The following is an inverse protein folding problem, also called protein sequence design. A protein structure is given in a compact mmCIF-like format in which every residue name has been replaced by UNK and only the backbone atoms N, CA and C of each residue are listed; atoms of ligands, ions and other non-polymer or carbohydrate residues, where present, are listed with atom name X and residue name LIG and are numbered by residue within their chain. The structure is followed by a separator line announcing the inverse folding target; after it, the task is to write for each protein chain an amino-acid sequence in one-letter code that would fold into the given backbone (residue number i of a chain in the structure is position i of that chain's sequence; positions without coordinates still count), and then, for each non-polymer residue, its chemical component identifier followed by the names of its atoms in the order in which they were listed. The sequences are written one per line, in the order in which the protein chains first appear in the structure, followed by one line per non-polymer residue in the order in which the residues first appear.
data_IF_672527166727
#
_entry.id   IF_672527166727
#
_cell.length_a   1.000
_cell.length_b   1.000
_cell.length_c   1.000
_cell.angle_alpha   90.00
_cell.angle_beta   90.00
_cell.angle_gamma   90.00
#
_symmetry.space_group_name_H-M   'P 1'
#
loop_
_entity.id
_entity.type
_entity.pdbx_description
1 polymer ?
#
# COMPACT_ATOMS: atom_id res chain seq x y z
N UNK A 1 22.95 -8.54 -5.55
CA UNK A 1 22.95 -8.28 -3.66
C UNK A 1 21.66 -9.01 -3.16
N UNK A 2 22.11 -9.50 -1.98
CA UNK A 2 21.08 -10.07 -1.61
C UNK A 2 19.84 -9.82 -0.86
N UNK A 3 18.60 -9.87 -0.99
CA UNK A 3 17.71 -9.40 -0.40
C UNK A 3 17.57 -8.77 0.58
N UNK A 4 18.12 -9.20 1.87
CA UNK A 4 18.56 -9.10 2.90
C UNK A 4 19.39 -7.61 3.16
N UNK A 5 20.64 -6.87 2.56
CA UNK A 5 21.15 -5.60 1.85
C UNK A 5 20.37 -5.31 1.44
N UNK A 6 19.63 -5.28 0.38
CA UNK A 6 18.97 -4.65 -0.10
C UNK A 6 17.52 -3.74 0.33
N UNK A 7 16.69 -4.39 1.49
CA UNK A 7 16.04 -4.39 2.04
C UNK A 7 17.09 -3.38 3.27
N UNK A 8 17.69 -3.46 3.59
CA UNK A 8 18.49 -2.03 4.44
C UNK A 8 18.51 -0.91 3.68
N UNK A 9 19.30 -0.92 2.53
CA UNK A 9 19.51 -0.07 1.53
C UNK A 9 18.30 0.68 1.24
N UNK A 10 17.22 0.01 1.33
CA UNK A 10 16.12 1.37 0.84
C UNK A 10 15.11 1.03 2.30
N UNK A 11 15.35 0.70 3.13
CA UNK A 11 15.14 1.38 4.58
C UNK A 11 15.78 2.35 5.22
N UNK A 12 17.04 2.47 4.89
CA UNK A 12 17.79 3.66 4.58
C UNK A 12 17.54 5.33 4.04
N UNK A 13 17.11 4.60 2.66
CA UNK A 13 16.73 5.91 2.05
C UNK A 13 15.51 6.64 2.23
N UNK A 14 14.67 5.56 3.13
CA UNK A 14 13.55 5.91 4.18
C UNK A 14 13.83 6.42 5.01
N UNK A 15 15.51 6.85 5.66
CA UNK A 15 15.29 7.82 6.68
C UNK A 15 14.87 7.05 8.00
N UNK A 16 14.83 5.76 7.85
CA UNK A 16 15.25 5.09 9.32
C UNK A 16 16.34 4.51 9.94
N UNK A 17 16.57 5.28 11.41
CA UNK A 17 17.83 5.34 11.53
C UNK A 17 18.26 3.87 12.55
N UNK A 18 17.12 3.05 12.35
CA UNK A 18 17.48 2.04 13.85
C UNK A 18 18.61 0.70 13.15
N UNK A 19 18.77 0.12 14.20
CA UNK A 19 19.50 -1.10 13.87
C UNK A 19 18.89 -1.86 13.43
N UNK A 20 19.23 -2.51 12.29
CA UNK A 20 18.18 -3.59 11.06
C UNK A 20 18.50 -5.05 12.02
N UNK A 21 17.76 -5.54 11.91
CA UNK A 21 17.25 -6.81 12.94
C UNK A 21 17.04 -8.29 11.72
N UNK A 22 16.82 -7.69 10.51
CA UNK A 22 16.08 -8.63 9.12
C UNK A 22 14.80 -8.48 9.33
N UNK A 23 14.12 -9.29 8.16
CA UNK A 23 12.75 -9.10 7.50
C UNK A 23 12.03 -10.48 7.37
N UNK A 24 10.85 -10.85 7.94
CA UNK A 24 10.16 -11.59 6.90
C UNK A 24 9.00 -10.97 5.97
N UNK A 25 9.05 -12.03 5.09
CA UNK A 25 8.14 -12.51 3.92
C UNK A 25 6.69 -12.56 3.91
N UNK A 26 5.77 -11.48 3.34
CA UNK A 26 4.30 -11.62 3.72
C UNK A 26 4.01 -12.20 2.50
N UNK A 27 3.33 -13.35 2.60
CA UNK A 27 3.05 -14.05 1.09
C UNK A 27 1.41 -14.11 0.89
N UNK A 28 0.72 -13.75 1.83
CA UNK A 28 -0.35 -12.78 1.44
C UNK A 28 -0.40 -12.14 0.59
N UNK A 29 -0.63 -11.73 -0.66
CA UNK A 29 -0.89 -10.58 -1.46
C UNK A 29 -0.05 -11.30 -3.03
N UNK A 30 -0.94 -10.85 -3.68
CA UNK A 30 -0.78 -11.47 -5.64
C UNK A 30 -0.33 -10.34 -6.37
N UNK A 31 0.03 -8.73 -5.92
CA UNK A 31 0.21 -8.44 -6.82
C UNK A 31 1.79 -7.32 -6.53
N UNK A 32 1.94 -7.39 -5.21
CA UNK A 32 3.06 -6.63 -4.85
C UNK A 32 4.09 -7.80 -4.13
N UNK A 33 5.57 -7.37 -3.87
CA UNK A 33 6.29 -8.12 -3.31
C UNK A 33 6.24 -7.66 -2.21
N UNK A 34 5.36 -8.24 -0.92
CA UNK A 34 5.86 -7.17 0.77
C UNK A 34 6.58 -7.85 1.57
N UNK A 35 7.21 -7.00 2.92
CA UNK A 35 8.54 -7.49 3.68
C UNK A 35 8.58 -6.74 4.61
N UNK A 36 7.83 -7.35 6.53
CA UNK A 36 7.73 -6.95 7.22
C UNK A 36 9.27 -6.72 7.75
N UNK A 37 9.67 -5.06 7.70
CA UNK A 37 11.22 -5.06 8.14
C UNK A 37 11.21 -4.49 9.29
N UNK A 38 11.85 -5.80 10.57
CA UNK A 38 12.05 -5.07 11.59
C UNK A 38 13.36 -4.67 12.48
N UNK A 39 13.37 -3.65 13.12
CA UNK A 39 14.30 -2.48 13.88
C UNK A 39 14.44 -2.89 15.22
N UNK A 40 15.71 -2.32 16.08
CA UNK A 40 16.04 -2.14 17.14
C UNK A 40 16.04 -0.62 17.41
N UNK A 41 15.35 -0.30 18.11
CA UNK A 41 14.93 1.30 18.75
C UNK A 41 16.32 1.68 19.81
N UNK A 42 16.65 2.74 20.07
CA UNK A 42 17.13 2.90 21.24
C UNK A 42 17.14 2.86 22.79
N UNK A 43 15.62 2.63 22.91
CA UNK A 43 15.76 2.05 23.87
C UNK A 43 15.19 0.28 23.84
N UNK A 44 15.95 -0.13 23.44
CA UNK A 44 15.71 -1.45 23.29
C UNK A 44 14.51 -2.55 22.53
N UNK A 45 13.32 -1.56 22.52
CA UNK A 45 12.17 -2.14 21.67
C UNK A 45 12.54 -2.26 20.51
N UNK A 46 11.66 -3.31 19.41
CA UNK A 46 11.61 -3.68 18.35
C UNK A 46 9.94 -3.01 18.16
N UNK A 47 10.59 -2.60 16.65
CA UNK A 47 9.47 -1.49 15.35
C UNK A 47 9.83 -2.14 13.94
N UNK A 48 8.32 -2.61 13.83
CA UNK A 48 8.36 -3.31 12.45
C UNK A 48 7.71 -2.09 11.37
N UNK A 49 8.18 -2.10 10.04
CA UNK A 49 7.88 -1.68 9.05
C UNK A 49 7.39 -2.24 7.99
N UNK A 50 6.43 -1.96 6.63
CA UNK A 50 6.01 -2.50 5.79
C UNK A 50 6.97 -2.38 4.61
N UNK A 51 7.33 -2.88 3.93
CA UNK A 51 8.48 -2.39 2.81
C UNK A 51 7.61 -3.20 1.67
N UNK A 52 7.05 -2.84 0.57
CA UNK A 52 6.87 -3.48 -0.65
C UNK A 52 7.69 -3.05 -1.81
N UNK A 53 7.92 -3.91 -2.77
CA UNK A 53 8.32 -3.57 -4.00
C UNK A 53 6.62 -3.44 -5.01
N UNK A 54 6.70 -2.52 -5.56
CA UNK A 54 5.10 -2.08 -5.90
C UNK A 54 5.88 -3.08 -7.70
N UNK A 55 4.47 -3.66 -7.64
CA UNK A 55 4.53 -4.33 -9.38
C UNK A 55 4.38 -3.42 -10.60
N UNK A 56 5.52 -2.91 -11.57
CA UNK A 56 4.94 -1.95 -12.57
C UNK A 56 4.28 -2.01 -13.70
N UNK A 57 4.55 -3.50 -13.73
CA UNK A 57 4.08 -4.13 -14.99
C UNK A 57 2.40 -4.11 -14.24
N UNK A 58 1.58 -4.34 -13.12
CA UNK A 58 0.44 -4.23 -12.84
C UNK A 58 0.41 -2.31 -12.52
N UNK A 59 0.65 -1.57 -12.34
CA UNK A 59 0.54 -0.05 -12.26
C UNK A 59 1.70 0.45 -12.91
N UNK A 60 0.90 0.74 -14.32
CA UNK A 60 1.90 1.49 -15.41
C UNK A 60 2.46 2.89 -14.96
N UNK A 61 1.84 3.87 -14.14
CA UNK A 61 2.29 4.77 -13.29
C UNK A 61 2.61 4.87 -11.88
N UNK A 62 3.42 3.92 -11.70
CA UNK A 62 3.48 4.37 -9.97
C UNK A 62 3.68 5.44 -9.38
N UNK A 63 4.38 6.01 -9.85
CA UNK A 63 4.88 8.04 -9.72
C UNK A 63 3.25 8.28 -9.30
N UNK A 64 1.93 8.32 -10.23
CA UNK A 64 0.76 8.43 -9.86
C UNK A 64 -0.03 8.39 -8.85
N UNK A 65 0.65 6.39 -9.21
CA UNK A 65 0.00 5.69 -7.70
C UNK A 65 0.58 6.37 -6.75
N UNK A 66 1.73 6.55 -6.72
CA UNK A 66 1.75 7.18 -4.96
C UNK A 66 1.40 8.59 -4.87
N UNK A 67 1.47 9.41 -5.78
CA UNK A 67 0.99 10.68 -5.58
C UNK A 67 -0.29 10.89 -4.91
N UNK A 68 -1.23 9.97 -5.50
CA UNK A 68 -2.57 9.99 -5.02
C UNK A 68 -2.83 8.96 -3.62
N UNK A 69 -2.14 8.17 -3.19
CA UNK A 69 -1.83 7.38 -1.99
C UNK A 69 -1.35 8.33 -1.22
N UNK A 70 -0.38 9.58 -1.06
CA UNK A 70 0.02 10.34 -0.30
C UNK A 70 -0.83 11.82 -0.22
N UNK A 71 -1.99 12.09 -0.82
CA UNK A 71 -2.45 13.37 -1.10
C UNK A 71 -3.96 12.54 -0.58
N UNK A 72 -4.74 11.14 -0.37
CA UNK A 72 -5.32 10.72 0.36
C UNK A 72 -5.28 10.59 1.96
N UNK A 73 -3.46 10.00 2.09
CA UNK A 73 -3.24 9.65 3.04
C UNK A 73 -3.26 11.08 4.03
N UNK A 74 -2.64 12.05 3.60
CA UNK A 74 -2.10 12.74 4.00
C UNK A 74 -3.38 13.97 4.50
N UNK A 75 -4.41 13.95 3.93
CA UNK A 75 -5.81 14.81 4.08
C UNK A 75 -6.65 13.94 5.34
N UNK A 76 -6.63 12.39 5.16
CA UNK A 76 -7.33 11.93 6.39
C UNK A 76 -6.56 12.35 7.86
N UNK A 77 -5.15 12.07 7.54
CA UNK A 77 -4.65 12.96 8.46
C UNK A 77 -4.20 13.95 9.26
N UNK A 78 -4.68 14.81 8.58
CA UNK A 78 -4.77 16.36 8.56
C UNK A 78 -6.79 16.15 9.66
N UNK A 79 -6.95 15.23 8.94
CA UNK A 79 -8.66 15.84 9.89
C UNK A 79 -8.58 15.19 10.96
N UNK A 80 -8.06 13.70 11.15
CA UNK A 80 -7.79 13.23 12.11
C UNK A 80 -6.62 13.37 12.97
N UNK A 81 -5.60 14.00 13.69
CA UNK A 81 -4.35 14.10 14.11
C UNK A 81 -4.62 12.90 15.10
N UNK A 82 -3.46 12.13 15.45
CA UNK A 82 -3.13 11.03 16.44
C UNK A 82 -4.00 9.85 16.73
N UNK A 83 -4.62 9.72 15.32
CA UNK A 83 -5.36 8.49 15.41
C UNK A 83 -4.42 7.65 14.30
N UNK A 84 -4.66 6.67 14.09
CA UNK A 84 -3.42 5.39 13.39
C UNK A 84 -4.51 5.42 12.53
N UNK A 85 -3.48 6.58 11.22
CA UNK A 85 -3.77 6.63 10.06
C UNK A 85 -2.78 5.49 8.82
N UNK A 86 -2.86 5.40 7.61
CA UNK A 86 -2.00 5.00 7.23
C UNK A 86 -0.82 5.74 6.69
N UNK A 87 -0.01 5.53 6.84
CA UNK A 87 1.08 6.46 6.74
C UNK A 87 2.18 6.16 5.85
N UNK A 88 2.85 6.50 4.55
CA UNK A 88 4.05 6.23 4.10
C UNK A 88 5.23 7.19 4.16
N UNK A 89 6.04 6.42 4.51
CA UNK A 89 7.25 7.37 4.55
C UNK A 89 8.04 8.11 3.73
N UNK A 90 8.87 8.96 3.76
CA UNK A 90 9.49 9.96 2.92
C UNK A 90 10.71 9.80 2.77
N UNK A 91 11.17 9.86 2.11
CA UNK A 91 13.07 9.80 1.42
C UNK A 91 13.18 11.10 1.52
N UNK A 92 14.69 11.47 1.32
CA UNK A 92 15.62 12.30 1.77
C UNK A 92 14.64 13.80 0.58
N UNK A 93 14.80 13.68 -0.36
CA UNK A 93 14.27 14.03 -1.46
C UNK A 93 12.46 14.37 -1.66
N UNK A 94 11.69 13.80 0.03
CA UNK A 94 10.46 13.90 0.13
C UNK A 94 9.49 13.03 -1.10
N UNK A 95 10.09 12.07 -1.33
CA UNK A 95 9.20 11.27 -2.17
C UNK A 95 8.51 10.04 -1.29
N UNK A 96 7.63 9.64 -1.53
CA UNK A 96 6.71 8.45 -0.62
C UNK A 96 7.20 7.36 -1.65
N UNK A 97 8.28 7.57 -2.10
CA UNK A 97 8.76 6.26 -2.93
C UNK A 97 10.14 6.07 -3.56
N UNK A 98 10.88 4.81 -3.75
CA UNK A 98 11.91 4.99 -3.90
C UNK A 98 12.01 4.30 -5.61
N UNK A 99 12.49 4.83 -6.49
CA UNK A 99 12.91 4.33 -7.99
C UNK A 99 14.34 3.39 -7.71
N UNK A 100 14.47 2.50 -8.17
CA UNK A 100 16.23 1.74 -8.55
C UNK A 100 15.95 0.92 -9.46
N UNK A 101 16.25 1.50 -10.24
CA UNK A 101 16.23 0.49 -11.85
C UNK A 101 14.66 0.33 -12.36
N UNK A 102 14.71 -1.15 -12.21
CA UNK A 102 13.65 -1.87 -12.68
C UNK A 102 12.69 -1.89 -10.92
N UNK A 103 13.22 -1.97 -10.17
CA UNK A 103 12.26 -1.84 -8.69
C UNK A 103 11.62 -0.68 -8.15
N UNK A 104 10.60 -0.61 -7.82
CA UNK A 104 9.77 0.54 -6.99
C UNK A 104 9.36 0.10 -5.64
N UNK A 105 9.89 0.68 -5.08
CA UNK A 105 10.06 0.35 -3.15
C UNK A 105 8.96 1.27 -2.72
N UNK A 106 8.62 1.30 -2.01
CA UNK A 106 7.56 2.28 -1.08
C UNK A 106 7.78 1.37 0.65
N UNK A 107 7.68 2.37 1.85
CA UNK A 107 7.27 2.09 3.37
C UNK A 107 6.39 2.37 4.03
N UNK A 108 5.87 1.80 4.91
CA UNK A 108 4.65 2.31 5.53
C UNK A 108 4.94 1.28 6.90
N UNK A 109 4.61 1.89 8.08
CA UNK A 109 4.03 1.54 9.57
C UNK A 109 3.76 0.16 9.32
N UNK A 110 4.05 -0.90 9.90
CA UNK A 110 3.50 -2.09 10.21
C UNK A 110 2.17 -1.87 11.18
N UNK A 111 1.27 -2.72 10.75
CA UNK A 111 -0.41 -2.15 12.31
C UNK A 111 -0.16 -4.07 11.84
N UNK A 112 -0.13 -4.59 13.23
CA UNK A 112 -0.56 -5.85 13.77
C UNK A 112 -1.69 -5.89 13.84
N UNK A 113 -2.08 -6.98 12.77
CA UNK A 113 -3.26 -7.04 12.21
C UNK A 113 -4.02 -8.86 11.93
N UNK A 114 -5.06 -9.12 12.11
CA UNK A 114 -5.51 -10.00 12.01
C UNK A 114 -6.02 -10.53 10.49
N UNK A 115 -5.72 -11.67 9.56
CA UNK A 115 -6.21 -11.93 8.15
C UNK A 115 -7.46 -12.32 8.31
N UNK A 116 -8.62 -12.20 7.56
CA UNK A 116 -9.40 -13.23 7.84
C UNK A 116 -9.32 -13.54 6.12
N UNK A 117 -9.16 -14.65 6.21
CA UNK A 117 -9.58 -15.46 4.47
C UNK A 117 -11.27 -15.79 4.10
N UNK A 118 -11.62 -16.13 5.29
CA UNK A 118 -13.28 -16.36 5.46
C UNK A 118 -13.91 -15.56 6.61
N UNK A 119 -14.80 -15.27 6.99
CA UNK A 119 -15.24 -14.35 7.62
C UNK A 119 -17.12 -15.05 8.21
N UNK A 120 -16.84 -15.93 9.08
CA UNK A 120 -18.11 -16.54 9.59
C UNK A 120 -18.79 -15.63 10.86
N UNK A 121 -17.88 -14.46 11.38
CA UNK A 121 -18.52 -13.84 12.68
C UNK A 121 -18.47 -12.52 11.81
N UNK A 122 -20.52 -12.27 11.99
CA UNK A 122 -20.96 -11.38 11.94
C UNK A 122 -20.50 -9.83 12.20
N UNK A 123 -20.19 -9.46 13.66
CA UNK A 123 -19.19 -8.50 13.80
C UNK A 123 -18.06 -8.00 13.27
N UNK A 124 -16.99 -8.95 12.42
CA UNK A 124 -16.28 -8.54 11.48
C UNK A 124 -16.56 -7.94 10.16
N UNK A 125 -17.52 -8.43 9.97
CA UNK A 125 -18.48 -8.15 8.34
C UNK A 125 -18.89 -6.60 8.39
N UNK A 126 -19.59 -6.31 9.92
CA UNK A 126 -20.06 -5.07 10.60
C UNK A 126 -18.72 -3.81 10.81
N UNK A 127 -17.49 -4.81 11.24
CA UNK A 127 -16.45 -3.58 11.60
C UNK A 127 -15.71 -3.26 10.28
N UNK A 128 -16.06 -3.87 9.04
CA UNK A 128 -15.43 -3.83 7.99
C UNK A 128 -16.15 -2.73 7.14
N UNK A 129 -17.75 -2.80 7.08
CA UNK A 129 -18.75 -2.31 6.35
C UNK A 129 -18.36 -0.97 7.00
N UNK A 130 -18.43 -0.72 8.46
CA UNK A 130 -18.28 0.66 9.13
C UNK A 130 -16.63 1.50 8.81
N UNK A 131 -15.69 0.53 8.73
CA UNK A 131 -14.51 1.22 8.15
C UNK A 131 -14.22 1.43 7.20
N UNK A 132 -15.46 1.07 5.87
CA UNK A 132 -15.46 1.53 4.47
C UNK A 132 -16.26 2.73 4.74
N UNK A 133 -17.62 2.72 5.21
CA UNK A 133 -18.01 4.18 5.51
C UNK A 133 -17.39 5.32 6.33
N UNK A 134 -16.89 4.65 6.67
CA UNK A 134 -15.48 6.08 7.40
C UNK A 134 -14.84 6.75 6.95
N UNK A 135 -14.10 5.79 5.83
CA UNK A 135 -13.23 6.05 4.86
C UNK A 135 -13.63 7.04 3.94
N UNK A 136 -14.96 6.57 3.41
CA UNK A 136 -16.05 7.56 2.28
C UNK A 136 -16.41 8.94 2.97
N UNK A 137 -16.54 8.80 4.51
CA UNK A 137 -17.07 10.70 5.08
C UNK A 137 -15.68 11.20 5.28
N UNK A 138 -14.84 10.55 5.23
CA UNK A 138 -13.06 11.02 5.58
C UNK A 138 -12.92 11.60 4.53
N UNK A 139 -13.37 11.35 3.68
CA UNK A 139 -12.89 11.76 2.16
C UNK A 139 -13.92 12.85 1.66
N UNK A 140 -14.93 13.05 1.97
CA UNK A 140 -16.57 13.65 1.64
C UNK A 140 -16.23 15.30 1.01
N UNK A 141 -15.32 15.98 1.13
CA UNK A 141 -14.46 17.34 1.00
C UNK A 141 -13.23 16.81 0.14
N UNK A 142 -12.51 15.40 0.14
CA UNK A 142 -11.57 15.95 -1.07
C UNK A 142 -11.97 16.40 -1.93
N UNK A 143 -10.22 16.88 -2.98
CA UNK A 143 -10.73 17.56 -4.26
C UNK A 143 -10.12 15.94 -4.95
N UNK A 144 -11.01 15.35 -5.87
CA UNK A 144 -11.02 14.27 -6.79
C UNK A 144 -10.52 14.78 -7.92
N UNK A 145 -10.10 16.31 -7.78
CA UNK A 145 -8.90 16.67 -9.37
C UNK A 145 -7.78 16.78 -8.86
N UNK A 146 -6.99 16.05 -7.84
CA UNK A 146 -6.12 16.22 -7.81
C UNK A 146 -5.09 14.39 -7.92
N UNK A 147 -6.77 13.74 -8.19
CA UNK A 147 -6.41 11.79 -8.89
C UNK A 147 -5.83 11.93 -9.94
N UNK A 148 -4.66 11.44 -10.41
CA UNK A 148 -5.18 10.35 -11.53
C UNK A 148 -5.39 9.02 -11.66
N UNK A 149 -6.02 8.93 -12.93
CA UNK A 149 -6.08 7.39 -13.19
C UNK A 149 -5.13 6.12 -13.36
N UNK A 150 -4.34 5.38 -12.64
CA UNK A 150 -3.66 4.77 -12.58
C UNK A 150 -3.45 3.26 -13.21
N UNK A 151 -4.78 2.93 -13.67
CA UNK A 151 -5.22 2.05 -14.31
C UNK A 151 -6.41 2.16 -15.24
N UNK A 152 -6.35 2.73 -16.08
CA UNK A 152 -7.71 3.15 -16.92
C UNK A 152 -8.89 2.44 -16.79
N UNK A 153 -9.91 2.55 -16.89
CA UNK A 153 -11.27 1.43 -16.79
C UNK A 153 -11.42 0.58 -15.97
N UNK A 154 -10.72 0.45 -14.71
CA UNK A 154 -10.30 -0.23 -14.18
C UNK A 154 -11.47 -1.20 -13.20
N UNK A 155 -12.73 0.10 -13.08
CA UNK A 155 -13.96 -0.05 -12.34
C UNK A 155 -14.52 0.31 -13.46
N UNK A 156 -14.63 -0.34 -14.69
CA UNK A 156 -15.72 0.43 -15.79
C UNK A 156 -16.20 -0.81 -15.99
N UNK A 157 -17.41 -1.22 -15.28
CA UNK A 157 -18.29 -2.79 -15.01
C UNK A 157 -18.90 -3.02 -16.28
N UNK A 158 -19.09 -1.69 -16.72
CA UNK A 158 -20.08 -2.10 -18.48
C UNK A 158 -18.82 -2.56 -19.50
N UNK A 159 -18.17 -1.87 -19.29
CA UNK A 159 -16.66 -2.48 -20.82
C UNK A 159 -15.85 -3.57 -19.83
N UNK A 160 -15.25 -4.03 -18.35
CA UNK A 160 -15.93 -5.75 -18.22
C UNK A 160 -16.70 -6.45 -18.70
N UNK A 161 -18.19 -6.17 -18.60
CA UNK A 161 -19.21 -6.71 -19.28
C UNK A 161 -19.25 -7.24 -20.44
N UNK A 162 -18.82 -6.49 -21.46
CA UNK A 162 -18.53 -6.51 -22.90
C UNK A 162 -17.56 -7.53 -23.08
N UNK A 163 -16.73 -7.23 -22.37
CA UNK A 163 -15.43 -7.84 -22.92
C UNK A 163 -15.37 -9.29 -22.50
N UNK A 164 -15.64 -9.49 -21.39
CA UNK A 164 -16.42 -11.35 -20.67
C UNK A 164 -17.36 -11.80 -21.49
N UNK A 165 -18.33 -10.83 -21.87
CA UNK A 165 -19.34 -11.55 -23.44
C UNK A 165 -18.84 -11.85 -24.39
N UNK A 166 -17.47 -10.72 -24.93
CA UNK A 166 -17.19 -11.40 -26.22
C UNK A 166 -16.15 -12.53 -26.06
N UNK A 167 -15.39 -12.70 -24.66
CA UNK A 167 -14.89 -13.87 -24.58
C UNK A 167 -15.71 -15.24 -24.89
N UNK A 168 -16.64 -15.65 -24.05
CA UNK A 168 -17.91 -16.17 -24.25
C UNK A 168 -17.70 -16.49 -25.29
N UNK A 169 -18.29 -15.31 -26.58
CA UNK A 169 -18.67 -15.71 -27.70
C UNK A 169 -17.77 -16.37 -28.55
N UNK A 170 -16.15 -15.60 -28.62
CA UNK A 170 -15.17 -16.36 -29.33
C UNK A 170 -14.43 -17.98 -28.11
N UNK A 171 -15.25 -18.32 -27.72
CA UNK A 171 -14.66 -19.08 -27.16
C UNK A 171 -12.98 -19.45 -26.61
N UNK A 172 -12.94 -18.48 -26.02
CA UNK A 172 -11.35 -17.99 -25.48
C UNK A 172 -11.12 -18.04 -23.98
N UNK A 173 -11.63 -19.18 -23.84
CA UNK A 173 -11.44 -19.44 -22.31
C UNK A 173 -10.17 -20.17 -21.77
#
# INVERSE_FOLDING_TARGET
MELFDKLLEVSRAFRIPYEYLGYETIQMGNVNHTYKVNFRLPDGKEKSFLVQNVNTYAFRNPVGLMNNIDSVTEHIRAKKPGQLALHFHHTADRKTYLADGENFWRMTNYVPSVTYNTVTDLNVVRSAGKAFGEFQMDLEDFDLSALVETIPGFHDTRKRYADFRRSVEEDKA
#
